data_IF_798670861184
#
_entry.id   IF_798670861184
#
_cell.length_a   1.000
_cell.length_b   1.000
_cell.length_c   1.000
_cell.angle_alpha   90.00
_cell.angle_beta   90.00
_cell.angle_gamma   90.00
#
_symmetry.space_group_name_H-M   'P 1'
#
loop_
_entity.id
_entity.type
_entity.pdbx_description
1 polymer ?
#
# COMPACT_ATOMS: atom_id res chain seq x y z
N UNK A 1 20.13 4.70 -33.36
CA UNK A 1 18.37 4.54 -33.65
C UNK A 1 17.74 5.59 -32.84
N UNK A 2 17.90 6.65 -33.49
CA UNK A 2 17.24 7.88 -32.76
C UNK A 2 15.65 8.20 -32.92
N UNK A 3 15.24 8.74 -31.73
CA UNK A 3 13.85 8.68 -31.23
C UNK A 3 13.28 9.73 -31.86
N UNK A 4 12.49 9.20 -33.40
CA UNK A 4 11.70 10.57 -33.92
C UNK A 4 10.44 10.17 -33.78
N UNK A 5 9.15 10.99 -33.30
CA UNK A 5 7.88 10.92 -33.33
C UNK A 5 6.97 10.39 -34.28
N UNK A 6 8.01 10.07 -35.43
CA UNK A 6 7.24 9.70 -36.57
C UNK A 6 6.72 8.24 -36.50
N UNK A 7 7.60 7.71 -35.38
CA UNK A 7 7.66 6.02 -35.04
C UNK A 7 6.40 5.49 -34.45
N UNK A 8 5.52 6.64 -33.79
CA UNK A 8 4.43 6.19 -32.68
C UNK A 8 3.69 5.67 -33.65
N UNK A 9 2.40 4.57 -33.42
CA UNK A 9 0.93 4.26 -33.72
C UNK A 9 0.20 5.31 -33.08
N UNK A 10 -0.99 5.41 -33.91
CA UNK A 10 -1.97 6.36 -33.54
C UNK A 10 -2.39 6.14 -32.52
N UNK A 11 -2.68 5.08 -31.94
CA UNK A 11 -3.31 5.42 -30.08
C UNK A 11 -2.00 5.59 -29.51
N UNK A 12 -0.73 5.79 -29.35
CA UNK A 12 0.50 6.06 -28.68
C UNK A 12 0.61 7.51 -28.91
N UNK A 13 0.54 8.34 -29.98
CA UNK A 13 -0.08 9.52 -30.85
C UNK A 13 -1.35 9.90 -29.74
N UNK A 14 -2.37 9.70 -29.78
CA UNK A 14 -3.28 10.42 -28.62
C UNK A 14 -2.86 10.38 -27.47
N UNK A 15 -2.07 9.07 -26.85
CA UNK A 15 -1.87 8.99 -25.89
C UNK A 15 -0.92 10.12 -25.29
N UNK A 16 0.20 10.67 -26.06
CA UNK A 16 0.90 11.59 -25.97
C UNK A 16 0.70 12.75 -26.22
N UNK A 17 -0.47 13.22 -26.86
CA UNK A 17 -0.98 14.66 -27.41
C UNK A 17 -2.20 15.02 -26.58
N UNK A 18 -2.77 14.00 -25.89
CA UNK A 18 -3.80 14.50 -25.03
C UNK A 18 -3.44 14.92 -23.63
N UNK A 19 -3.16 16.23 -23.27
CA UNK A 19 -2.54 16.80 -22.46
C UNK A 19 -3.55 17.33 -20.95
N UNK A 20 -5.24 17.69 -21.89
CA UNK A 20 -6.11 18.35 -21.88
C UNK A 20 -6.85 17.78 -20.24
N UNK A 21 -6.88 16.15 -20.08
CA UNK A 21 -7.57 15.83 -19.34
C UNK A 21 -6.95 14.38 -18.99
N UNK A 22 -7.55 13.82 -17.73
CA UNK A 22 -7.02 12.76 -17.02
C UNK A 22 -7.30 11.62 -18.10
N UNK A 23 -6.03 10.52 -18.49
CA UNK A 23 -6.48 9.40 -19.44
C UNK A 23 -5.72 7.98 -18.83
N UNK A 24 -6.56 7.32 -18.83
CA UNK A 24 -5.98 6.05 -18.42
C UNK A 24 -5.77 5.08 -19.94
N UNK A 25 -4.70 4.34 -19.89
CA UNK A 25 -4.27 3.84 -21.36
C UNK A 25 -4.09 2.43 -20.42
N UNK A 26 -5.03 1.46 -21.52
CA UNK A 26 -4.97 -0.40 -21.60
C UNK A 26 -3.97 -0.35 -22.44
N UNK A 27 -2.99 -1.17 -22.11
CA UNK A 27 -1.89 -1.53 -23.01
C UNK A 27 -1.48 -2.94 -22.32
N UNK A 28 -1.38 -4.15 -23.65
CA UNK A 28 -0.48 -5.10 -23.19
C UNK A 28 0.83 -5.47 -22.93
N UNK A 29 1.84 -6.16 -22.74
CA UNK A 29 2.91 -6.52 -23.49
C UNK A 29 3.45 -6.01 -23.73
N UNK A 30 4.35 -5.59 -23.98
CA UNK A 30 5.51 -5.13 -25.43
C UNK A 30 5.04 -3.49 -26.09
N UNK A 31 3.48 -3.13 -25.58
CA UNK A 31 3.00 -2.14 -26.76
C UNK A 31 3.41 -1.20 -26.48
N UNK A 32 4.48 -0.65 -25.73
CA UNK A 32 5.32 0.72 -25.76
C UNK A 32 5.04 1.52 -24.44
N UNK A 33 4.39 0.83 -23.73
CA UNK A 33 3.93 1.61 -22.36
C UNK A 33 4.96 2.72 -21.52
N UNK A 34 6.09 2.04 -21.59
CA UNK A 34 7.12 3.00 -21.54
C UNK A 34 7.54 4.13 -21.98
N UNK A 35 7.68 3.96 -23.72
CA UNK A 35 7.71 5.45 -24.20
C UNK A 35 6.78 6.09 -24.81
N UNK A 36 5.70 5.60 -24.90
CA UNK A 36 4.72 6.82 -24.11
C UNK A 36 4.63 7.48 -23.30
N UNK A 37 5.01 6.90 -21.90
CA UNK A 37 5.45 7.57 -20.81
C UNK A 37 6.46 8.67 -20.93
N UNK A 38 7.66 8.65 -21.57
CA UNK A 38 8.74 9.52 -21.93
C UNK A 38 8.40 10.85 -22.65
N UNK A 39 7.48 9.98 -23.56
CA UNK A 39 7.41 11.28 -25.34
C UNK A 39 6.20 12.00 -24.15
N UNK A 40 5.26 11.78 -23.53
CA UNK A 40 4.63 12.25 -23.04
C UNK A 40 5.41 13.49 -21.91
N UNK A 41 6.14 12.91 -21.00
CA UNK A 41 7.07 14.11 -20.47
C UNK A 41 7.96 14.68 -21.11
N UNK A 42 8.35 14.54 -22.89
CA UNK A 42 8.90 15.59 -23.44
C UNK A 42 8.11 16.31 -23.94
N UNK A 43 6.55 15.93 -24.32
CA UNK A 43 5.63 16.68 -24.93
C UNK A 43 4.94 17.92 -24.26
N UNK A 44 4.83 17.70 -22.63
CA UNK A 44 4.90 18.42 -21.38
C UNK A 44 5.75 19.56 -21.47
N UNK A 45 7.16 18.99 -21.71
CA UNK A 45 8.04 20.38 -21.82
C UNK A 45 8.03 20.69 -22.98
N UNK A 46 7.96 20.44 -23.82
CA UNK A 46 8.20 21.10 -25.33
C UNK A 46 6.76 22.29 -25.65
N UNK A 47 5.51 21.67 -24.84
CA UNK A 47 4.59 22.64 -25.03
C UNK A 47 5.04 23.97 -23.81
N UNK A 48 5.59 23.72 -22.86
CA UNK A 48 5.73 24.85 -21.93
C UNK A 48 4.30 25.03 -20.78
N UNK A 49 4.39 23.34 -20.82
CA UNK A 49 2.74 23.08 -20.05
C UNK A 49 3.41 23.32 -18.22
N UNK A 50 4.70 22.60 -18.13
CA UNK A 50 5.44 22.25 -16.93
C UNK A 50 7.09 22.35 -17.06
N UNK A 51 8.08 22.73 -16.30
CA UNK A 51 9.15 22.51 -15.83
C UNK A 51 9.45 20.75 -15.38
N UNK A 52 10.74 20.07 -15.31
CA UNK A 52 10.65 19.04 -15.18
C UNK A 52 10.70 18.80 -13.46
N UNK A 53 10.97 19.74 -12.76
CA UNK A 53 10.63 19.72 -11.21
C UNK A 53 9.12 19.95 -11.36
N UNK A 54 8.35 19.92 -12.11
CA UNK A 54 6.91 20.50 -11.57
C UNK A 54 6.11 18.43 -12.07
N UNK A 55 7.04 17.86 -13.12
CA UNK A 55 6.32 16.51 -13.25
C UNK A 55 6.54 15.58 -12.21
N UNK A 56 5.45 14.51 -11.63
CA UNK A 56 5.99 13.18 -10.78
C UNK A 56 5.28 12.55 -11.70
N UNK A 57 6.20 11.44 -11.86
CA UNK A 57 6.71 9.75 -12.12
C UNK A 57 6.70 9.11 -11.95
N UNK A 58 5.41 8.43 -11.12
CA UNK A 58 5.30 6.91 -10.13
C UNK A 58 5.73 5.80 -11.57
N UNK A 59 6.27 4.82 -10.29
CA UNK A 59 6.69 3.63 -11.13
C UNK A 59 6.46 2.54 -9.92
N UNK A 60 6.42 0.77 -10.15
CA UNK A 60 6.18 -0.09 -9.31
C UNK A 60 8.09 -0.24 -8.91
N UNK A 61 8.36 -0.18 -9.48
CA UNK A 61 10.11 -0.54 -8.78
C UNK A 61 10.92 0.39 -9.00
N UNK A 62 12.13 0.74 -8.21
CA UNK A 62 13.18 1.89 -8.54
C UNK A 62 13.71 1.33 -9.55
N UNK A 63 13.79 0.38 -10.26
CA UNK A 63 14.56 -0.39 -11.75
C UNK A 63 13.80 0.98 -12.71
N UNK A 64 12.34 0.79 -12.69
CA UNK A 64 11.60 1.02 -13.77
C UNK A 64 11.97 2.31 -13.69
N UNK A 65 11.56 3.02 -12.70
CA UNK A 65 11.87 4.76 -12.32
C UNK A 65 13.21 5.29 -13.02
N UNK A 66 14.32 4.14 -12.80
CA UNK A 66 15.51 4.64 -13.00
C UNK A 66 15.84 4.40 -14.36
N UNK A 67 15.22 3.49 -15.00
CA UNK A 67 14.88 3.25 -16.54
C UNK A 67 14.30 3.97 -17.14
N UNK A 68 13.47 4.61 -17.04
CA UNK A 68 12.48 6.23 -17.48
C UNK A 68 13.09 7.69 -17.53
N UNK A 69 14.06 7.38 -16.18
CA UNK A 69 15.04 8.28 -16.03
C UNK A 69 15.84 8.65 -16.94
N UNK A 70 16.75 7.29 -17.47
CA UNK A 70 17.89 7.09 -18.07
C UNK A 70 17.09 7.14 -19.68
N UNK A 71 16.24 7.34 -20.22
CA UNK A 71 15.44 6.87 -21.02
C UNK A 71 14.80 8.79 -21.71
N UNK A 72 14.67 9.32 -20.44
CA UNK A 72 14.25 11.06 -20.55
C UNK A 72 15.70 11.55 -21.05
N UNK A 73 16.91 11.18 -20.24
CA UNK A 73 18.12 11.82 -20.12
C UNK A 73 19.28 12.00 -21.83
N UNK A 74 18.28 10.31 -22.25
CA UNK A 74 19.18 9.86 -23.49
C UNK A 74 17.76 11.20 -24.50
N UNK A 75 16.66 10.70 -24.58
CA UNK A 75 16.15 11.90 -25.20
C UNK A 75 16.42 13.61 -25.24
N UNK A 76 16.26 14.18 -23.99
CA UNK A 76 16.83 15.34 -23.48
C UNK A 76 18.15 15.42 -24.11
N UNK A 77 19.06 14.86 -24.39
CA UNK A 77 20.29 15.28 -24.92
C UNK A 77 20.47 14.87 -26.33
N UNK A 78 19.57 14.07 -27.21
CA UNK A 78 19.39 14.19 -28.23
C UNK A 78 18.33 15.66 -29.27
N UNK A 79 17.40 15.85 -28.33
CA UNK A 79 16.46 16.99 -28.59
C UNK A 79 17.58 18.45 -28.68
N UNK A 80 18.60 18.75 -27.00
CA UNK A 80 19.48 19.21 -27.13
C UNK A 80 20.22 19.72 -28.44
N UNK A 81 20.92 18.40 -28.44
CA UNK A 81 21.88 18.25 -30.29
C UNK A 81 21.49 19.22 -31.26
N UNK A 82 20.29 18.62 -31.65
CA UNK A 82 19.42 18.61 -33.18
C UNK A 82 19.05 20.19 -32.86
N UNK A 83 17.90 20.68 -31.69
CA UNK A 83 17.60 22.00 -31.69
C UNK A 83 17.90 22.81 -30.40
N UNK A 84 19.20 22.83 -29.80
CA UNK A 84 19.79 24.04 -28.88
C UNK A 84 18.72 24.93 -28.26
N UNK A 85 18.30 25.03 -26.87
CA UNK A 85 17.35 25.67 -26.82
C UNK A 85 17.32 25.54 -24.93
N UNK A 86 17.33 27.04 -24.36
CA UNK A 86 17.68 27.23 -22.66
C UNK A 86 16.66 25.96 -22.12
N UNK A 87 15.46 25.78 -22.48
CA UNK A 87 14.40 24.65 -22.05
C UNK A 87 15.02 23.17 -21.90
N UNK A 88 15.14 22.89 -22.89
CA UNK A 88 15.89 21.49 -22.81
C UNK A 88 16.94 21.36 -21.92
N UNK A 89 18.02 22.47 -22.07
CA UNK A 89 19.51 22.33 -20.60
C UNK A 89 18.80 22.46 -19.47
N UNK A 90 17.75 23.30 -19.02
CA UNK A 90 17.13 23.04 -17.60
C UNK A 90 16.04 22.03 -17.30
N UNK A 91 15.45 21.47 -18.31
CA UNK A 91 14.81 19.98 -18.51
C UNK A 91 16.14 18.94 -17.94
N UNK A 92 17.24 18.99 -18.69
CA UNK A 92 19.05 18.77 -18.08
C UNK A 92 19.23 18.44 -16.55
N UNK A 93 19.25 19.89 -16.27
CA UNK A 93 19.74 19.93 -15.03
C UNK A 93 18.64 19.57 -14.13
N UNK A 94 17.21 19.74 -14.17
CA UNK A 94 16.05 19.67 -13.30
C UNK A 94 15.77 18.05 -13.33
N UNK A 95 16.56 17.11 -14.11
CA UNK A 95 16.00 15.59 -14.54
C UNK A 95 16.83 14.93 -13.59
N UNK A 96 17.51 15.12 -12.15
CA UNK A 96 18.21 14.91 -10.59
C UNK A 96 17.45 14.81 -9.87
N UNK A 97 16.57 16.07 -10.00
CA UNK A 97 15.73 16.39 -8.89
C UNK A 97 14.19 15.70 -9.18
N UNK A 98 13.82 15.45 -10.20
CA UNK A 98 12.72 15.67 -10.75
C UNK A 98 11.82 14.09 -9.54
N UNK A 99 10.92 14.23 -9.96
CA UNK A 99 9.92 12.96 -8.91
C UNK A 99 9.24 12.17 -9.52
N UNK A 100 10.79 11.10 -10.31
CA UNK A 100 10.66 10.15 -11.11
C UNK A 100 10.98 8.93 -10.27
N UNK A 101 10.21 8.04 -9.46
CA UNK A 101 10.57 7.25 -8.31
C UNK A 101 8.99 6.24 -8.21
N UNK A 102 9.54 5.45 -7.37
CA UNK A 102 8.59 4.70 -6.43
C UNK A 102 7.28 5.60 -6.14
N UNK A 103 5.92 5.37 -5.69
CA UNK A 103 4.96 5.84 -4.59
C UNK A 103 5.88 5.80 -3.24
N UNK A 104 5.94 5.04 -3.08
CA UNK A 104 7.02 5.02 -1.49
C UNK A 104 8.27 6.52 -1.78
N UNK A 105 9.13 6.12 -2.24
CA UNK A 105 10.07 7.09 -2.67
C UNK A 105 9.72 8.41 -2.89
N UNK A 106 8.39 8.69 -3.78
CA UNK A 106 7.78 10.12 -3.46
C UNK A 106 7.20 10.42 -2.24
N UNK A 107 6.20 9.77 -1.50
CA UNK A 107 5.64 10.26 -0.21
C UNK A 107 6.82 9.77 0.74
N UNK A 108 7.91 9.46 0.73
CA UNK A 108 8.83 9.52 2.01
C UNK A 108 9.92 10.75 1.21
N UNK A 109 9.59 11.59 0.12
CA UNK A 109 10.61 12.83 -0.09
C UNK A 109 8.92 13.66 0.24
N UNK A 110 8.23 13.73 0.39
CA UNK A 110 6.78 14.57 0.48
C UNK A 110 6.61 14.75 2.21
N UNK A 111 7.18 13.90 2.77
CA UNK A 111 6.92 13.94 4.50
C UNK A 111 8.40 14.47 4.75
N UNK A 112 9.48 14.87 4.07
CA UNK A 112 10.50 15.03 4.36
C UNK A 112 10.62 16.45 4.13
N UNK A 113 9.80 16.76 3.18
CA UNK A 113 9.71 18.50 2.70
C UNK A 113 8.42 19.39 3.94
N UNK A 114 7.93 17.87 4.19
CA UNK A 114 6.78 18.79 5.25
C UNK A 114 6.85 17.86 6.60
N UNK A 115 7.25 17.82 7.43
CA UNK A 115 7.77 17.36 8.68
C UNK A 115 6.52 17.72 9.53
N UNK A 116 6.64 18.95 9.74
CA UNK A 116 6.17 19.61 10.59
C UNK A 116 3.86 19.04 11.01
N UNK A 117 3.75 19.81 9.39
CA UNK A 117 3.07 18.97 9.19
C UNK A 117 2.29 17.66 9.50
N UNK A 118 3.50 17.06 8.67
CA UNK A 118 3.40 15.33 8.27
C UNK A 118 3.42 14.69 10.11
N UNK A 119 4.04 15.82 11.13
CA UNK A 119 4.79 15.26 12.55
C UNK A 119 5.14 14.25 12.58
N UNK A 120 6.05 13.77 11.65
CA UNK A 120 7.29 13.34 11.65
C UNK A 120 8.91 13.84 11.55
N UNK A 121 9.91 12.95 12.31
CA UNK A 121 11.17 13.89 12.00
C UNK A 121 11.71 13.49 10.53
N UNK A 122 12.05 14.65 10.81
CA UNK A 122 12.60 14.79 9.13
C UNK A 122 13.73 13.97 8.99
N UNK A 123 14.46 13.51 9.78
CA UNK A 123 15.69 12.61 9.95
C UNK A 123 15.15 10.85 9.75
N UNK A 124 13.65 10.63 9.44
CA UNK A 124 12.85 9.09 9.87
C UNK A 124 13.63 8.45 8.95
N UNK A 125 13.50 7.31 9.14
CA UNK A 125 14.65 5.94 8.26
C UNK A 125 12.99 4.88 8.09
N UNK A 126 13.23 4.67 7.05
CA UNK A 126 11.91 3.31 6.68
C UNK A 126 12.22 1.82 7.28
N UNK A 127 11.85 1.75 8.01
CA UNK A 127 11.98 0.58 8.91
C UNK A 127 11.58 -1.27 7.35
N UNK A 128 12.37 -1.71 7.64
CA UNK A 128 11.88 -3.37 7.07
C UNK A 128 11.18 -3.78 7.62
N UNK A 129 10.15 -4.37 6.79
CA UNK A 129 9.22 -5.74 6.99
C UNK A 129 9.56 -6.17 8.30
N UNK A 130 10.98 -7.01 8.57
CA UNK A 130 11.08 -7.65 9.79
C UNK A 130 11.36 -6.77 11.11
N UNK A 131 12.33 -5.33 10.97
CA UNK A 131 12.56 -4.19 12.10
C UNK A 131 10.87 -4.25 12.16
N UNK A 132 10.31 -3.47 11.38
CA UNK A 132 8.18 -3.17 11.84
C UNK A 132 7.89 -4.51 12.44
N UNK A 133 8.12 -5.53 12.03
CA UNK A 133 7.26 -6.61 12.92
C UNK A 133 7.47 -6.68 14.14
N UNK A 134 8.93 -6.82 14.63
CA UNK A 134 9.36 -6.93 15.73
C UNK A 134 9.23 -5.44 17.17
N UNK A 135 9.43 -4.42 16.23
CA UNK A 135 8.77 -3.52 17.24
C UNK A 135 7.29 -3.57 17.10
N UNK A 136 6.66 -3.45 16.28
CA UNK A 136 5.33 -3.91 16.37
C UNK A 136 4.63 -5.31 17.75
N UNK A 137 5.61 -6.40 17.53
CA UNK A 137 5.30 -7.47 18.68
C UNK A 137 5.77 -6.70 20.37
N UNK A 138 6.45 -6.02 19.89
CA UNK A 138 7.21 -5.33 21.56
C UNK A 138 5.91 -4.38 22.29
N UNK A 139 5.50 -3.79 21.19
CA UNK A 139 4.71 -2.37 21.74
C UNK A 139 3.07 -3.12 22.04
N UNK A 140 3.25 -4.33 21.44
CA UNK A 140 1.72 -5.04 21.83
C UNK A 140 2.50 -5.81 23.39
N UNK A 141 3.38 -6.08 23.37
CA UNK A 141 3.86 -6.75 24.55
C UNK A 141 4.22 -5.88 25.73
N UNK A 142 4.08 -4.86 25.32
CA UNK A 142 4.45 -3.56 26.86
C UNK A 142 2.65 -3.40 26.84
N UNK A 143 2.06 -2.93 26.19
CA UNK A 143 0.34 -3.02 26.39
C UNK A 143 -0.28 -4.09 27.12
N UNK A 144 -0.10 -5.57 26.61
CA UNK A 144 -0.37 -6.46 27.85
C UNK A 144 0.14 -6.42 29.15
N UNK A 145 1.67 -6.45 29.02
CA UNK A 145 2.05 -5.87 30.27
C UNK A 145 1.60 -5.02 31.57
N UNK A 146 1.69 -3.62 30.80
CA UNK A 146 0.81 -2.69 31.72
C UNK A 146 -1.19 -3.39 32.27
N UNK A 147 -1.81 -3.75 31.16
CA UNK A 147 -2.87 -4.37 31.07
C UNK A 147 -2.90 -5.23 32.81
N UNK A 148 -1.83 -6.33 32.20
CA UNK A 148 -1.80 -7.34 33.76
C UNK A 148 -1.51 -6.99 34.70
N UNK A 149 -0.26 -5.48 34.54
CA UNK A 149 -0.39 -4.90 36.16
C UNK A 149 -0.97 -4.34 36.81
N UNK A 150 -2.13 -3.86 36.01
CA UNK A 150 -3.22 -2.99 35.98
C UNK A 150 -4.28 -4.30 36.40
N UNK A 151 -4.32 -5.54 36.84
CA UNK A 151 -5.22 -6.63 37.08
C UNK A 151 -6.31 -6.42 36.59
N UNK A 152 -6.33 -6.02 35.01
CA UNK A 152 -7.62 -6.50 33.90
C UNK A 152 -7.22 -7.74 33.63
N UNK A 153 -8.91 -8.08 33.98
CA UNK A 153 -9.35 -9.45 34.18
C UNK A 153 -9.52 -9.94 32.91
N UNK A 154 -9.64 -9.21 31.71
CA UNK A 154 -10.34 -9.79 30.42
C UNK A 154 -8.72 -9.92 29.48
N UNK A 155 -8.07 -9.31 30.06
CA UNK A 155 -6.84 -9.59 28.95
C UNK A 155 -6.27 -10.69 29.68
N UNK A 156 -6.07 -11.25 31.05
CA UNK A 156 -5.56 -11.98 31.76
C UNK A 156 -6.44 -13.17 31.74
N UNK A 157 -7.54 -13.05 31.00
CA UNK A 157 -8.33 -14.72 30.92
C UNK A 157 -7.79 -14.82 29.60
N UNK A 158 -7.71 -13.70 28.79
CA UNK A 158 -6.99 -13.73 27.30
C UNK A 158 -5.92 -14.36 27.59
N UNK A 159 -4.63 -14.05 28.11
CA UNK A 159 -3.26 -14.66 28.24
C UNK A 159 -3.71 -16.17 28.59
N UNK A 160 -4.40 -16.63 29.59
CA UNK A 160 -4.61 -17.60 29.92
C UNK A 160 -4.94 -18.41 29.04
N UNK A 161 -6.11 -18.41 27.97
CA UNK A 161 -6.35 -18.67 26.85
C UNK A 161 -5.50 -19.10 25.85
N UNK A 162 -4.95 -18.06 25.28
CA UNK A 162 -4.02 -17.44 23.83
C UNK A 162 -2.44 -17.97 24.59
N UNK A 163 -2.03 -18.22 25.75
CA UNK A 163 -0.83 -17.84 26.10
C UNK A 163 0.13 -16.35 26.01
N UNK A 164 0.71 -15.98 26.68
CA UNK A 164 1.37 -14.57 26.31
C UNK A 164 1.31 -14.28 25.15
N UNK A 165 2.76 -15.33 24.90
CA UNK A 165 2.93 -15.20 23.15
C UNK A 165 2.24 -14.94 22.13
N UNK A 166 1.03 -16.21 22.25
CA UNK A 166 0.26 -16.12 21.01
C UNK A 166 -0.67 -14.91 21.33
N UNK A 167 -1.13 -14.91 22.04
CA UNK A 167 -2.01 -13.59 22.35
C UNK A 167 -1.24 -11.82 21.73
N UNK A 168 -0.19 -11.86 22.14
CA UNK A 168 0.53 -11.11 21.08
C UNK A 168 0.72 -10.94 19.39
N UNK A 169 1.13 -12.47 19.36
CA UNK A 169 0.88 -12.85 17.77
C UNK A 169 -0.68 -12.29 17.36
N UNK A 170 -1.53 -12.68 17.64
CA UNK A 170 -2.79 -12.78 17.71
C UNK A 170 -3.21 -10.96 17.13
N UNK A 171 -2.60 -10.28 18.44
CA UNK A 171 -3.19 -8.72 18.38
C UNK A 171 -2.19 -8.08 17.50
N UNK A 172 -0.96 -8.21 16.78
CA UNK A 172 -0.38 -7.90 16.39
C UNK A 172 -0.52 -8.57 14.70
N UNK A 173 -1.10 -9.16 14.68
CA UNK A 173 -1.85 -9.52 13.02
C UNK A 173 -3.03 -9.16 12.94
N UNK A 174 -3.97 -9.01 13.98
CA UNK A 174 -5.07 -8.47 13.95
C UNK A 174 -4.80 -6.59 13.47
N UNK A 175 -3.63 -6.46 13.71
CA UNK A 175 -3.31 -4.57 13.99
C UNK A 175 -3.17 -4.63 12.33
N UNK A 176 -2.35 -5.33 11.89
CA UNK A 176 -1.51 -5.92 10.53
C UNK A 176 -2.81 -5.48 9.49
N UNK A 177 -3.73 -6.38 9.96
CA UNK A 177 -4.83 -6.63 8.94
C UNK A 177 -5.97 -5.37 8.93
N UNK A 178 -6.26 -4.60 9.78
CA UNK A 178 -6.70 -3.17 10.23
C UNK A 178 -6.35 -2.33 8.87
N UNK A 179 -4.65 -2.60 9.27
CA UNK A 179 -4.32 -1.43 8.85
C UNK A 179 -4.58 -1.63 6.91
N UNK A 180 -3.90 -2.99 6.96
CA UNK A 180 -4.26 -3.51 5.32
C UNK A 180 -4.96 -3.16 4.59
N UNK A 181 -6.28 -3.22 5.32
CA UNK A 181 -7.55 -3.04 4.90
C UNK A 181 -8.10 -1.26 5.04
N UNK A 182 -7.21 -0.17 5.41
CA UNK A 182 -7.45 1.01 5.39
C UNK A 182 -8.26 1.24 6.73
N UNK A 183 -9.20 0.50 7.12
CA UNK A 183 -10.01 0.78 8.33
C UNK A 183 -9.07 1.48 9.36
N UNK A 184 -10.76 2.63 10.25
CA UNK A 184 -9.65 3.36 11.42
C UNK A 184 -10.19 2.43 12.91
N UNK A 185 -9.38 3.08 13.83
CA UNK A 185 -9.96 2.02 14.89
C UNK A 185 -11.17 2.34 15.20
N UNK A 186 -12.17 3.22 14.98
CA UNK A 186 -13.58 3.73 15.26
C UNK A 186 -14.19 2.60 14.52
N UNK A 187 -14.14 2.40 13.60
CA UNK A 187 -14.56 2.03 12.64
C UNK A 187 -14.58 0.15 12.98
N UNK A 188 -13.37 -0.42 13.46
CA UNK A 188 -13.46 -1.91 14.03
C UNK A 188 -14.38 -1.68 15.19
N UNK A 189 -14.10 -0.72 16.31
CA UNK A 189 -15.16 -0.76 17.40
C UNK A 189 -16.72 -1.11 16.57
N UNK A 190 -16.95 -0.11 15.94
CA UNK A 190 -18.02 0.28 15.88
C UNK A 190 -18.69 -1.32 14.77
N UNK A 191 -17.94 -1.49 13.95
CA UNK A 191 -17.93 -3.17 13.69
C UNK A 191 -18.44 -4.44 14.55
N UNK A 192 -17.54 -4.32 15.76
CA UNK A 192 -17.21 -5.58 16.62
C UNK A 192 -18.49 -5.11 18.03
N UNK A 193 -18.89 -3.69 17.89
CA UNK A 193 -19.97 -4.00 18.88
C UNK A 193 -21.20 -4.21 18.36
N UNK A 194 -21.48 -4.18 17.03
CA UNK A 194 -22.87 -4.42 15.84
C UNK A 194 -22.87 -5.37 16.35
N UNK A 195 -21.58 -6.18 15.99
CA UNK A 195 -21.37 -7.60 15.87
C UNK A 195 -21.86 -8.64 17.41
N UNK A 196 -21.64 -7.73 18.20
CA UNK A 196 -22.28 -7.95 19.93
C UNK A 196 -23.55 -7.60 20.26
N UNK A 197 -24.17 -6.45 19.59
CA UNK A 197 -25.40 -6.04 20.20
C UNK A 197 -26.26 -6.99 20.14
N UNK A 198 -26.57 -8.02 19.83
CA UNK A 198 -27.71 -8.82 20.18
C UNK A 198 -27.31 -10.75 19.70
N UNK A 199 -27.78 -11.71 20.10
CA UNK A 199 -27.53 -13.30 20.10
C UNK A 199 -27.90 -13.26 18.82
N UNK A 200 -28.68 -12.35 18.22
CA UNK A 200 -29.02 -12.44 16.82
C UNK A 200 -27.79 -11.70 15.71
N UNK A 201 -27.54 -10.56 16.25
CA UNK A 201 -26.12 -9.71 15.83
C UNK A 201 -24.95 -10.72 15.69
N UNK A 202 -24.72 -11.54 17.06
CA UNK A 202 -23.70 -12.11 16.66
C UNK A 202 -23.87 -13.78 16.12
N UNK A 203 -24.52 -14.32 15.89
CA UNK A 203 -24.81 -15.80 15.60
C UNK A 203 -24.93 -15.06 14.14
N UNK A 204 -25.17 -13.94 13.02
CA UNK A 204 -24.81 -13.92 11.83
C UNK A 204 -23.98 -12.98 11.48
N UNK A 205 -22.60 -12.55 12.34
CA UNK A 205 -21.63 -12.33 12.36
C UNK A 205 -20.92 -13.46 12.15
N UNK A 206 -21.00 -14.65 12.99
CA UNK A 206 -20.07 -15.64 12.82
C UNK A 206 -20.46 -16.88 11.57
N UNK A 207 -21.97 -16.63 11.35
CA UNK A 207 -22.42 -17.31 10.08
C UNK A 207 -21.61 -16.44 8.21
N UNK A 208 -21.58 -14.88 8.84
CA UNK A 208 -20.80 -14.53 7.84
C UNK A 208 -19.12 -14.75 7.68
N UNK A 209 -18.53 -15.37 9.18
CA UNK A 209 -17.69 -15.58 9.00
C UNK A 209 -17.02 -17.14 8.23
N UNK A 210 -18.07 -18.05 9.12
CA UNK A 210 -18.22 -19.24 8.22
C UNK A 210 -18.44 -19.38 6.40
N UNK A 211 -19.12 -17.99 5.86
CA UNK A 211 -19.20 -17.95 4.68
C UNK A 211 -17.63 -17.56 3.86
N UNK A 212 -16.74 -16.65 4.64
CA UNK A 212 -15.62 -16.49 4.42
C UNK A 212 -14.92 -17.15 4.17
N UNK A 213 -14.52 -18.33 5.34
CA UNK A 213 -13.62 -19.46 4.98
C UNK A 213 -13.87 -20.48 4.39
N UNK A 214 -15.47 -21.06 4.05
CA UNK A 214 -15.91 -21.33 3.02
C UNK A 214 -15.33 -21.32 1.52
N UNK A 215 -15.09 -19.54 1.59
CA UNK A 215 -14.85 -18.91 0.16
C UNK A 215 -13.30 -18.65 0.03
N UNK A 216 -12.59 -19.05 1.23
CA UNK A 216 -11.49 -19.02 1.26
C UNK A 216 -10.80 -19.98 0.91
N UNK A 217 -11.35 -21.45 1.46
CA UNK A 217 -11.19 -22.74 0.83
C UNK A 217 -11.25 -23.42 -0.30
N UNK A 218 -12.31 -22.76 -1.27
CA UNK A 218 -13.10 -22.83 -2.23
C UNK A 218 -11.95 -21.83 -3.24
N UNK A 219 -11.32 -20.72 -2.93
CA UNK A 219 -10.23 -20.04 -3.68
C UNK A 219 -9.54 -20.46 -4.91
N UNK A 220 -9.74 -19.80 -6.19
CA UNK A 220 -8.99 -20.45 -7.21
C UNK A 220 -7.55 -20.02 -7.51
N UNK A 221 -6.54 -20.87 -7.22
CA UNK A 221 -5.49 -21.00 -7.74
C UNK A 221 -4.78 -19.61 -6.84
N UNK A 222 -4.50 -19.89 -6.07
CA UNK A 222 -3.86 -18.70 -4.71
C UNK A 222 -2.40 -18.79 -4.97
N UNK A 223 -1.92 -17.49 -5.05
CA UNK A 223 -0.60 -17.32 -5.22
C UNK A 223 0.02 -18.01 -3.61
N UNK A 224 1.37 -18.62 -3.72
CA UNK A 224 2.07 -19.41 -2.59
C UNK A 224 1.92 -18.81 -1.33
N UNK A 225 2.27 -17.29 -1.46
CA UNK A 225 1.87 -16.15 -0.60
C UNK A 225 0.44 -16.40 0.08
N UNK A 226 -0.72 -16.01 -0.68
CA UNK A 226 -2.21 -16.47 0.11
C UNK A 226 -2.38 -17.75 0.16
N UNK A 227 -2.01 -19.09 -0.16
CA UNK A 227 -1.72 -20.07 0.28
C UNK A 227 -1.67 -20.18 1.29
N UNK A 228 -0.56 -19.90 2.25
CA UNK A 228 0.04 -20.22 3.32
C UNK A 228 -0.55 -19.17 4.18
N UNK A 229 -1.57 -18.18 3.69
CA UNK A 229 -1.92 -17.15 4.67
C UNK A 229 -3.82 -17.89 4.92
N UNK A 230 -4.06 -18.51 3.60
CA UNK A 230 -5.38 -19.20 3.93
C UNK A 230 -5.35 -20.37 4.58
N UNK A 231 -4.07 -21.10 4.63
CA UNK A 231 -4.42 -22.26 5.13
C UNK A 231 -3.61 -22.07 6.59
N UNK A 232 -3.11 -21.18 7.04
CA UNK A 232 -3.06 -20.66 8.55
C UNK A 232 -4.70 -20.62 9.16
N UNK A 233 -5.00 -19.11 8.49
CA UNK A 233 -6.14 -18.96 8.97
C UNK A 233 -7.51 -19.97 8.99
N UNK A 234 -7.46 -20.62 7.51
CA UNK A 234 -8.33 -21.84 7.46
C UNK A 234 -8.25 -22.92 8.86
N UNK A 235 -6.73 -23.42 9.33
CA UNK A 235 -6.61 -23.92 10.34
C UNK A 235 -6.80 -23.39 11.30
N UNK A 236 -6.69 -22.19 11.88
CA UNK A 236 -7.42 -21.45 13.45
C UNK A 236 -8.76 -21.74 13.64
N UNK A 237 -9.40 -21.29 12.24
CA UNK A 237 -10.60 -21.36 12.92
C UNK A 237 -11.13 -22.87 12.82
N UNK A 238 -11.16 -23.83 12.07
CA UNK A 238 -11.20 -25.20 12.73
C UNK A 238 -10.74 -25.55 13.99
N UNK A 239 -9.70 -25.02 14.20
CA UNK A 239 -9.62 -25.19 15.98
C UNK A 239 -10.60 -24.52 16.93
N UNK A 240 -10.78 -23.22 16.28
CA UNK A 240 -11.60 -21.99 17.04
C UNK A 240 -13.11 -21.80 16.84
N UNK A 241 -12.84 -21.90 15.73
CA UNK A 241 -14.43 -21.80 15.32
C UNK A 241 -15.97 -21.98 15.73
N UNK A 242 -15.54 -23.45 16.48
CA UNK A 242 -16.41 -24.54 17.40
C UNK A 242 -16.88 -23.66 18.57
N UNK A 243 -16.22 -23.31 19.24
CA UNK A 243 -16.10 -21.90 20.41
C UNK A 243 -16.77 -20.70 19.86
N UNK A 244 -16.90 -20.18 18.61
CA UNK A 244 -17.69 -18.82 18.20
C UNK A 244 -19.23 -19.54 18.33
N UNK A 245 -19.85 -20.84 17.66
CA UNK A 245 -20.93 -21.22 18.02
C UNK A 245 -21.40 -21.14 19.48
N UNK A 246 -20.59 -21.31 20.52
CA UNK A 246 -21.12 -21.20 21.78
C UNK A 246 -22.09 -20.02 21.76
N UNK A 247 -23.06 -19.84 22.42
CA UNK A 247 -23.72 -18.64 22.16
C UNK A 247 -22.87 -17.61 23.66
N UNK A 248 -22.62 -16.58 23.02
CA UNK A 248 -22.34 -15.68 24.58
C UNK A 248 -22.99 -15.29 25.27
N UNK A 249 -22.93 -15.31 26.39
CA UNK A 249 -23.65 -14.53 27.84
C UNK A 249 -23.22 -13.10 27.36
N UNK A 250 -23.82 -12.58 26.30
CA UNK A 250 -24.29 -11.07 26.09
C UNK A 250 -24.58 -10.51 27.37
N UNK A 251 -24.71 -10.88 28.15
CA UNK A 251 -25.42 -10.21 29.58
C UNK A 251 -24.09 -9.77 30.35
N UNK A 252 -22.84 -10.09 30.45
CA UNK A 252 -21.69 -10.08 31.07
C UNK A 252 -20.62 -9.28 30.42
N UNK A 253 -20.75 -8.34 29.59
CA UNK A 253 -19.45 -7.53 28.84
C UNK A 253 -20.03 -6.19 29.32
N UNK A 254 -18.87 -5.77 30.31
CA UNK A 254 -19.04 -4.24 30.35
C UNK A 254 -18.45 -3.36 29.19
N UNK A 255 -19.62 -2.59 29.02
CA UNK A 255 -18.92 -1.49 28.19
C UNK A 255 -17.93 -0.52 28.44
#
# INVERSE_FOLDING_TARGET
MGMTRESLTLDQRRAVETLDRSLVVTAGPGAGKTRVLVERVLRILEGGLANMEEIVAITFTNKAANEMKTKIRLALRELARRAPSRRWHEAMRQLETAAISTIHGFCARLLRAHPVEAQVDPEFTILDEFRSRVLLLRAVEEVIEENLEAEDVVIGRLVIGYSRRGLIEAIADLYMMVRALGMHREQVIALTERARRTSADYRAAVERLEEIVRRLEAFPKPTERMAAQIAAFVHAYRLYGPLLRLEPRIEDAPV
#
